data_IF_772889453955
#
_entry.id   IF_772889453955
#
_cell.length_a   1.000
_cell.length_b   1.000
_cell.length_c   1.000
_cell.angle_alpha   90.00
_cell.angle_beta   90.00
_cell.angle_gamma   90.00
#
_symmetry.space_group_name_H-M   'P 1'
#
loop_
_entity.id
_entity.type
_entity.pdbx_description
1 polymer ?
#
# COMPACT_ATOMS: atom_id res chain seq x y z
N UNK A 1 -3.39 22.08 -3.37
CA UNK A 1 -3.30 22.91 -4.23
C UNK A 1 -2.67 21.84 -5.69
N UNK A 2 -3.42 21.55 -6.52
CA UNK A 2 -1.86 20.62 -7.57
C UNK A 2 -1.18 21.77 -8.07
N UNK A 3 0.00 21.61 -8.17
CA UNK A 3 1.10 21.73 -8.91
C UNK A 3 0.56 22.19 -10.20
N UNK A 4 1.08 23.68 -10.95
CA UNK A 4 0.97 23.27 -11.98
C UNK A 4 2.37 23.04 -13.34
N UNK A 5 1.74 22.26 -14.36
CA UNK A 5 2.63 21.40 -14.63
C UNK A 5 3.91 22.09 -15.54
N UNK A 6 3.25 23.17 -15.69
CA UNK A 6 3.93 24.07 -16.86
C UNK A 6 5.25 24.73 -15.70
N UNK A 7 5.29 25.53 -14.67
CA UNK A 7 6.64 25.24 -14.04
C UNK A 7 6.79 24.02 -13.59
N UNK A 8 6.53 23.02 -13.21
CA UNK A 8 6.89 21.68 -12.97
C UNK A 8 8.27 21.17 -13.97
N UNK A 9 7.56 21.10 -14.98
CA UNK A 9 8.51 21.16 -16.67
C UNK A 9 9.67 22.05 -16.29
N UNK A 10 9.67 23.38 -16.47
CA UNK A 10 10.07 24.23 -16.34
C UNK A 10 11.58 23.99 -15.34
N UNK A 11 11.02 23.95 -14.16
CA UNK A 11 12.07 23.72 -13.20
C UNK A 11 13.27 22.47 -13.33
N UNK A 12 12.51 21.22 -13.86
CA UNK A 12 13.25 20.19 -14.45
C UNK A 12 13.78 19.80 -15.47
N UNK A 13 13.83 21.47 -15.90
CA UNK A 13 14.71 21.50 -17.60
C UNK A 13 14.30 21.17 -18.32
N UNK A 14 12.99 20.86 -18.94
CA UNK A 14 12.50 20.53 -19.97
C UNK A 14 12.51 21.38 -21.24
N UNK A 15 12.77 20.45 -22.47
CA UNK A 15 12.89 21.59 -23.90
C UNK A 15 11.32 21.42 -23.76
N UNK A 16 10.81 23.01 -24.13
CA UNK A 16 9.50 23.35 -24.16
C UNK A 16 9.39 23.76 -25.60
N UNK A 17 8.60 23.28 -26.75
CA UNK A 17 8.22 23.88 -27.67
C UNK A 17 7.29 25.40 -27.34
N UNK A 18 8.47 26.23 -27.81
CA UNK A 18 7.95 27.93 -27.96
C UNK A 18 7.03 27.81 -28.49
N UNK A 19 6.55 27.40 -29.89
CA UNK A 19 5.28 27.87 -30.78
C UNK A 19 3.92 27.17 -29.90
N UNK A 20 3.82 26.51 -28.51
CA UNK A 20 2.83 25.76 -28.21
C UNK A 20 3.15 26.80 -26.40
N UNK A 21 3.85 27.21 -26.53
CA UNK A 21 4.13 27.83 -25.17
C UNK A 21 2.93 28.70 -24.96
N UNK A 22 1.75 28.50 -23.94
CA UNK A 22 0.93 29.40 -23.35
C UNK A 22 -0.50 29.00 -23.89
N UNK A 23 -0.53 27.67 -24.74
CA UNK A 23 -1.66 27.19 -25.07
C UNK A 23 -2.04 25.96 -23.99
N UNK A 24 -3.29 25.75 -23.99
CA UNK A 24 -4.09 24.86 -22.80
C UNK A 24 -2.77 23.43 -23.26
N UNK A 25 -2.28 22.82 -24.65
CA UNK A 25 -1.70 21.75 -24.90
C UNK A 25 -0.16 22.34 -25.37
N UNK A 26 0.81 21.95 -24.67
CA UNK A 26 1.95 22.74 -24.40
C UNK A 26 2.55 21.45 -24.78
N UNK A 27 3.85 21.26 -26.25
CA UNK A 27 4.65 19.93 -26.52
C UNK A 27 5.77 20.11 -25.96
N UNK A 28 6.40 19.76 -24.86
CA UNK A 28 7.94 18.84 -25.06
C UNK A 28 8.64 17.55 -25.38
N UNK A 29 9.78 17.94 -24.97
CA UNK A 29 11.00 16.57 -25.38
C UNK A 29 10.28 15.97 -24.06
N UNK A 30 10.38 14.38 -24.35
CA UNK A 30 9.91 13.33 -23.57
C UNK A 30 11.38 13.21 -22.56
N UNK A 31 11.24 13.22 -21.49
CA UNK A 31 12.48 12.76 -20.68
C UNK A 31 12.51 11.47 -20.25
N UNK A 32 11.16 10.47 -20.84
CA UNK A 32 10.90 9.25 -20.17
C UNK A 32 11.31 8.70 -21.51
N UNK A 33 11.75 9.04 -22.72
CA UNK A 33 12.04 7.57 -23.77
C UNK A 33 13.10 8.55 -24.69
N UNK A 34 13.08 9.75 -24.74
CA UNK A 34 14.04 10.44 -25.24
C UNK A 34 13.68 10.46 -26.55
N UNK A 35 12.99 10.13 -27.44
CA UNK A 35 13.31 9.32 -28.70
C UNK A 35 13.39 10.79 -29.52
N UNK A 36 12.55 12.00 -29.12
CA UNK A 36 12.53 12.86 -29.65
C UNK A 36 13.95 13.85 -29.16
N UNK A 37 15.32 13.41 -28.96
CA UNK A 37 16.48 13.80 -28.88
C UNK A 37 17.31 12.99 -29.81
N UNK A 38 16.76 11.80 -30.62
CA UNK A 38 17.75 10.96 -31.87
C UNK A 38 18.07 11.88 -32.76
N UNK A 39 19.01 11.76 -33.05
CA UNK A 39 19.59 12.53 -34.76
C UNK A 39 18.72 12.03 -35.28
N UNK A 40 18.17 13.04 -36.01
CA UNK A 40 17.15 13.59 -36.98
C UNK A 40 15.38 13.65 -36.82
N UNK A 41 15.53 13.92 -35.54
CA UNK A 41 14.17 13.63 -34.80
C UNK A 41 14.30 15.26 -33.92
N UNK A 42 15.26 15.66 -33.85
CA UNK A 42 15.11 16.86 -32.67
C UNK A 42 14.01 18.19 -32.57
N UNK A 43 12.98 18.28 -34.13
CA UNK A 43 12.05 18.86 -34.30
C UNK A 43 11.06 17.57 -33.61
N UNK A 44 11.30 16.80 -33.22
CA UNK A 44 9.69 16.40 -32.66
C UNK A 44 9.69 16.98 -31.83
N UNK A 45 8.49 16.49 -30.96
CA UNK A 45 7.80 16.83 -29.49
C UNK A 45 6.73 15.93 -29.31
N UNK A 46 7.29 14.96 -28.45
CA UNK A 46 6.01 13.81 -28.46
C UNK A 46 5.42 13.52 -27.12
N UNK A 47 5.83 14.72 -26.07
CA UNK A 47 4.85 14.95 -25.00
C UNK A 47 4.06 15.96 -25.06
N UNK A 48 2.68 15.89 -24.20
CA UNK A 48 1.74 16.60 -24.35
C UNK A 48 1.50 17.09 -23.37
N UNK A 49 1.42 18.31 -22.68
CA UNK A 49 1.12 19.20 -20.92
C UNK A 49 0.15 19.60 -21.09
N UNK A 50 -0.92 19.20 -20.79
CA UNK A 50 -2.51 19.88 -20.56
C UNK A 50 -2.16 20.64 -19.51
N UNK A 51 -2.37 22.30 -19.90
CA UNK A 51 -2.24 22.96 -18.38
C UNK A 51 -3.12 23.64 -17.72
N UNK A 52 -4.46 23.20 -18.09
CA UNK A 52 -5.58 23.33 -17.60
C UNK A 52 -5.92 22.02 -16.73
N UNK A 53 -5.92 20.81 -17.44
CA UNK A 53 -6.54 19.68 -17.05
C UNK A 53 -5.54 19.10 -15.78
N UNK A 54 -4.07 19.58 -16.52
CA UNK A 54 -3.00 19.04 -15.45
C UNK A 54 -2.62 17.40 -15.86
N UNK A 55 -2.62 17.86 -16.92
CA UNK A 55 -2.12 16.06 -16.89
C UNK A 55 -0.84 16.20 -18.31
N UNK A 56 -0.19 14.89 -18.38
CA UNK A 56 0.66 14.88 -19.55
C UNK A 56 0.28 13.31 -20.03
N UNK A 57 0.46 13.34 -21.59
CA UNK A 57 0.96 12.20 -22.13
C UNK A 57 1.93 12.14 -23.17
N UNK A 58 2.61 11.16 -23.26
CA UNK A 58 3.47 11.32 -24.08
C UNK A 58 3.12 10.13 -25.61
N UNK A 59 3.29 10.72 -26.60
CA UNK A 59 2.50 10.07 -27.88
C UNK A 59 3.38 8.90 -28.35
N UNK A 60 4.42 8.85 -27.68
CA UNK A 60 5.79 7.51 -28.26
C UNK A 60 5.42 6.52 -27.57
N UNK A 61 5.86 6.93 -26.20
CA UNK A 61 6.32 5.40 -25.06
C UNK A 61 4.93 5.65 -24.30
N UNK A 62 3.72 6.07 -24.52
CA UNK A 62 2.69 5.66 -24.05
C UNK A 62 2.57 6.36 -22.56
N UNK A 63 3.74 6.73 -21.96
CA UNK A 63 3.73 7.54 -20.57
C UNK A 63 2.76 8.51 -20.32
N UNK A 64 1.49 8.60 -19.16
CA UNK A 64 0.66 9.75 -19.24
C UNK A 64 -0.39 9.58 -17.69
N UNK A 65 -0.31 10.43 -17.47
CA UNK A 65 -1.07 10.46 -15.57
C UNK A 65 -1.36 12.46 -15.65
N UNK A 66 -1.43 12.34 -14.68
CA UNK A 66 -1.75 13.85 -13.57
C UNK A 66 0.00 14.33 -13.10
N UNK A 67 -0.07 15.56 -12.87
CA UNK A 67 1.28 16.58 -12.31
C UNK A 67 1.70 15.80 -11.52
N UNK A 68 1.24 15.02 -10.46
CA UNK A 68 2.06 13.83 -9.33
C UNK A 68 2.50 12.54 -10.00
N UNK A 69 2.07 12.14 -10.66
CA UNK A 69 2.73 10.73 -11.69
C UNK A 69 3.58 11.28 -12.34
N UNK A 70 3.71 12.81 -12.88
CA UNK A 70 4.65 13.76 -14.11
C UNK A 70 5.87 13.67 -13.19
N UNK A 71 5.99 14.39 -11.87
CA UNK A 71 6.96 14.89 -11.12
C UNK A 71 7.73 13.18 -10.61
N UNK A 72 6.46 12.29 -9.74
CA UNK A 72 6.69 11.11 -9.72
C UNK A 72 7.93 10.56 -10.64
N UNK A 73 7.49 10.58 -11.86
CA UNK A 73 8.72 9.90 -13.05
C UNK A 73 9.71 10.58 -13.19
N UNK A 74 9.91 12.69 -12.93
CA UNK A 74 11.27 13.18 -13.32
C UNK A 74 12.35 13.12 -12.38
N UNK A 75 11.44 13.06 -10.91
CA UNK A 75 12.15 13.27 -9.69
C UNK A 75 12.73 11.06 -9.35
N UNK A 76 12.29 10.21 -9.83
CA UNK A 76 12.34 8.78 -9.61
C UNK A 76 11.76 8.50 -8.46
N UNK A 77 10.87 9.06 -7.51
CA UNK A 77 10.20 9.09 -6.23
C UNK A 77 8.65 8.39 -6.32
N UNK A 78 8.65 7.69 -5.54
CA UNK A 78 6.82 7.37 -5.38
C UNK A 78 5.85 8.10 -5.43
N UNK A 79 4.67 8.20 -6.60
CA UNK A 79 3.62 9.00 -6.75
C UNK A 79 3.11 9.51 -5.07
N UNK A 80 2.91 8.20 -4.36
CA UNK A 80 2.61 8.73 -2.98
C UNK A 80 3.07 9.63 -2.04
N UNK A 81 4.79 9.92 -2.10
CA UNK A 81 5.28 11.03 -1.66
C UNK A 81 4.93 12.49 -2.67
N UNK A 82 5.17 12.14 -3.22
CA UNK A 82 4.89 13.41 -4.30
C UNK A 82 3.42 13.88 -3.79
N UNK A 83 2.34 13.04 -3.94
CA UNK A 83 1.06 13.37 -3.75
C UNK A 83 1.20 13.81 -1.89
N UNK A 84 1.65 13.72 -1.29
CA UNK A 84 2.22 14.02 -0.02
C UNK A 84 2.92 14.97 0.10
N UNK A 85 3.64 15.76 -0.27
CA UNK A 85 4.57 17.02 -0.09
C UNK A 85 3.74 17.72 -0.83
N UNK A 86 3.07 17.94 -1.95
CA UNK A 86 1.78 18.97 -2.15
C UNK A 86 0.65 18.93 -1.16
N UNK A 87 0.48 17.99 -0.09
CA UNK A 87 -0.86 17.96 0.86
C UNK A 87 -0.45 18.59 1.94
N UNK A 88 0.90 18.42 2.07
CA UNK A 88 1.18 19.70 3.71
C UNK A 88 0.77 21.06 3.22
N UNK A 89 1.01 21.55 1.62
CA UNK A 89 0.88 23.53 1.84
C UNK A 89 -0.41 23.74 2.22
N UNK A 90 -1.35 23.20 2.97
CA UNK A 90 -2.33 23.89 3.18
C UNK A 90 -3.48 23.16 3.94
N UNK A 91 -3.09 22.60 4.52
CA UNK A 91 -4.40 21.90 6.26
C UNK A 91 -3.13 21.38 6.88
N UNK A 92 -4.29 21.30 8.18
CA UNK A 92 -3.65 20.03 9.22
C UNK A 92 -3.01 18.82 8.80
N UNK A 93 -1.34 18.78 9.52
CA UNK A 93 -1.43 17.49 9.11
C UNK A 93 -1.83 16.19 9.32
N UNK A 94 -2.33 15.50 8.78
CA UNK A 94 -2.95 14.50 9.21
C UNK A 94 -1.82 13.23 9.12
N UNK A 95 -1.21 12.41 10.32
CA UNK A 95 -0.58 11.63 10.69
C UNK A 95 -0.50 10.09 10.20
N UNK A 96 0.48 9.80 9.49
CA UNK A 96 0.38 8.57 8.39
C UNK A 96 -0.02 7.25 9.38
N UNK A 97 -0.41 6.29 8.90
CA UNK A 97 -0.93 5.06 10.14
C UNK A 97 -0.05 4.91 10.74
N UNK A 98 1.28 4.66 10.21
CA UNK A 98 2.51 4.00 10.73
C UNK A 98 2.72 4.84 11.95
N UNK A 99 2.78 6.55 11.93
CA UNK A 99 3.16 7.36 13.04
C UNK A 99 1.70 7.09 13.68
N UNK A 100 0.66 6.79 13.61
CA UNK A 100 -0.28 6.62 15.02
C UNK A 100 -0.22 5.37 15.74
N UNK A 101 0.54 4.31 15.51
CA UNK A 101 0.85 3.07 16.07
C UNK A 101 1.60 3.75 17.44
N UNK A 102 1.11 2.68 18.53
CA UNK A 102 1.21 2.69 19.83
C UNK A 102 2.60 2.20 20.26
N UNK A 103 3.47 2.52 21.18
CA UNK A 103 4.77 2.31 21.62
C UNK A 103 4.77 0.19 21.63
N UNK A 104 3.25 -0.06 22.44
CA UNK A 104 2.75 -1.59 22.10
C UNK A 104 3.03 -2.00 20.98
N UNK A 105 2.34 -1.51 19.79
CA UNK A 105 1.55 -2.11 18.53
C UNK A 105 2.84 -2.32 17.84
N UNK A 106 4.24 -1.10 18.16
CA UNK A 106 5.48 -0.75 17.47
C UNK A 106 6.19 -2.38 17.89
N UNK A 107 6.14 -2.69 19.07
CA UNK A 107 6.89 -3.81 19.67
C UNK A 107 6.45 -5.14 19.25
N UNK A 108 4.97 -4.83 18.68
CA UNK A 108 4.61 -6.55 17.84
C UNK A 108 5.15 -6.61 16.90
N UNK A 109 5.62 -5.65 16.17
CA UNK A 109 6.41 -6.08 14.84
C UNK A 109 7.63 -5.93 14.88
N UNK A 110 8.29 -6.01 16.50
CA UNK A 110 9.68 -5.68 16.73
C UNK A 110 10.25 -4.08 16.40
N UNK A 111 9.82 -3.64 16.57
CA UNK A 111 10.02 -2.16 16.82
C UNK A 111 10.30 -1.74 18.13
N UNK A 112 11.35 -1.81 18.76
CA UNK A 112 11.09 -1.19 20.58
C UNK A 112 11.28 0.18 20.55
N UNK A 113 11.50 1.16 19.73
CA UNK A 113 11.33 2.39 19.74
C UNK A 113 10.23 3.31 19.15
N UNK A 114 9.89 4.06 19.10
CA UNK A 114 9.08 4.96 18.63
C UNK A 114 9.46 5.91 18.25
N UNK A 115 9.77 6.04 16.36
CA UNK A 115 10.02 7.21 15.69
C UNK A 115 10.22 8.47 16.18
N UNK A 116 11.00 9.60 16.58
CA UNK A 116 10.40 10.73 16.93
C UNK A 116 10.39 11.59 15.02
N UNK A 117 8.76 11.25 14.89
CA UNK A 117 8.46 11.53 13.10
C UNK A 117 8.45 13.01 12.74
N UNK A 118 7.93 13.76 13.69
CA UNK A 118 8.45 15.32 13.58
C UNK A 118 9.78 15.65 12.83
N UNK A 119 10.90 15.25 13.96
CA UNK A 119 12.08 15.32 13.86
C UNK A 119 12.66 14.56 12.74
N UNK A 120 12.61 13.19 12.48
CA UNK A 120 13.12 12.78 11.06
C UNK A 120 12.68 13.66 9.92
N UNK A 121 11.07 13.83 10.24
CA UNK A 121 10.64 14.87 8.63
C UNK A 121 11.16 15.67 8.55
N UNK A 122 11.42 16.40 9.35
CA UNK A 122 12.40 17.96 9.31
C UNK A 122 13.94 17.99 8.90
N UNK A 123 14.72 16.47 9.36
CA UNK A 123 15.95 16.76 9.13
C UNK A 123 15.95 15.94 7.76
N UNK A 124 15.61 14.95 7.61
CA UNK A 124 15.37 13.88 6.66
C UNK A 124 14.55 13.26 6.08
N UNK A 125 13.70 13.96 4.72
CA UNK A 125 12.59 13.21 4.21
C UNK A 125 12.66 12.07 3.99
N UNK A 126 13.79 11.75 3.23
CA UNK A 126 14.12 10.73 2.30
C UNK A 126 13.66 9.44 3.70
N UNK A 127 14.89 9.62 4.58
CA UNK A 127 14.69 8.52 6.06
C UNK A 127 13.61 8.73 6.22
N UNK A 128 13.12 9.46 6.51
CA UNK A 128 11.17 9.76 6.93
C UNK A 128 10.65 8.93 6.03
N UNK A 129 10.27 8.96 4.99
CA UNK A 129 9.78 8.11 4.22
C UNK A 129 10.16 6.59 4.17
N UNK A 130 11.58 6.23 4.11
CA UNK A 130 12.00 5.38 3.96
C UNK A 130 11.25 4.40 5.48
N UNK A 131 11.61 4.66 6.40
CA UNK A 131 11.23 3.98 7.74
C UNK A 131 9.82 3.88 8.12
N UNK A 132 9.34 5.38 7.89
CA UNK A 132 7.88 5.01 7.93
C UNK A 132 6.95 4.09 6.92
N UNK A 133 7.59 3.92 5.67
CA UNK A 133 6.99 2.92 5.12
C UNK A 133 7.30 1.42 5.51
N UNK A 134 8.63 1.47 5.78
CA UNK A 134 9.17 0.20 6.59
C UNK A 134 8.26 -0.67 7.71
N UNK A 135 7.64 0.64 8.56
CA UNK A 135 7.37 0.51 9.77
C UNK A 135 5.29 -0.04 9.55
N UNK A 136 5.15 0.75 8.37
CA UNK A 136 3.53 0.52 8.19
C UNK A 136 3.93 -1.12 7.05
N UNK A 137 4.23 -1.69 6.26
CA UNK A 137 4.78 -2.34 5.62
C UNK A 137 4.80 -3.76 6.60
N UNK A 138 5.09 -3.61 7.39
CA UNK A 138 5.50 -4.67 8.69
C UNK A 138 4.38 -4.69 9.53
N UNK A 139 3.87 -3.78 10.18
CA UNK A 139 2.43 -3.78 10.43
C UNK A 139 1.16 -4.20 9.62
N UNK A 140 1.56 -4.27 8.30
CA UNK A 140 0.39 -4.65 7.47
C UNK A 140 0.83 -6.23 7.68
N UNK A 141 1.88 -6.78 7.55
CA UNK A 141 2.37 -7.99 7.45
C UNK A 141 1.64 -8.73 8.40
N UNK A 142 1.53 -7.84 9.68
CA UNK A 142 1.33 -8.97 11.17
C UNK A 142 0.17 -8.92 11.06
N UNK A 143 -0.81 -7.46 10.61
CA UNK A 143 -2.13 -8.22 10.70
C UNK A 143 -2.98 -8.63 9.52
N UNK A 144 -2.02 -8.99 8.99
CA UNK A 144 -2.23 -10.09 7.93
C UNK A 144 -2.29 -11.74 8.62
N UNK A 145 -0.97 -11.62 9.01
CA UNK A 145 -0.94 -12.93 10.22
C UNK A 145 -1.67 -13.32 10.87
N UNK A 146 -2.42 -12.36 11.59
CA UNK A 146 -3.26 -12.14 12.94
C UNK A 146 -4.79 -12.83 11.94
N UNK A 147 -4.69 -12.33 11.27
CA UNK A 147 -5.97 -12.45 10.51
C UNK A 147 -6.32 -13.49 9.63
N UNK A 148 -4.95 -14.09 9.55
CA UNK A 148 -5.33 -15.85 8.83
C UNK A 148 -5.23 -16.91 9.78
N UNK A 149 -4.51 -16.37 10.79
CA UNK A 149 -4.73 -17.08 11.81
C UNK A 149 -6.04 -16.98 12.28
N UNK A 150 -6.41 -15.75 12.83
CA UNK A 150 -7.94 -15.95 13.35
C UNK A 150 -9.14 -16.50 12.39
N UNK A 151 -8.99 -16.41 11.27
CA UNK A 151 -9.69 -17.62 10.22
C UNK A 151 -9.41 -19.06 10.34
N UNK A 152 -8.35 -19.40 10.29
CA UNK A 152 -7.99 -20.93 10.60
C UNK A 152 -8.61 -21.19 12.07
N UNK A 153 -8.75 -20.47 13.11
CA UNK A 153 -9.17 -20.91 14.31
C UNK A 153 -10.86 -20.72 14.44
N UNK A 154 -11.22 -19.72 13.30
CA UNK A 154 -12.66 -19.59 12.93
C UNK A 154 -13.33 -21.06 12.34
N UNK A 155 -12.40 -21.61 11.29
CA UNK A 155 -12.94 -22.66 10.72
C UNK A 155 -12.74 -24.12 11.68
N UNK A 156 -11.90 -24.33 12.44
CA UNK A 156 -11.23 -25.40 13.28
C UNK A 156 -12.65 -25.32 14.29
N UNK A 157 -12.95 -24.33 14.95
CA UNK A 157 -13.66 -23.80 15.75
C UNK A 157 -15.42 -24.34 15.42
N UNK A 158 -15.72 -23.69 14.17
CA UNK A 158 -16.85 -24.72 13.75
C UNK A 158 -16.80 -25.75 13.84
N UNK A 159 -15.58 -26.55 12.86
CA UNK A 159 -15.82 -28.15 12.41
C UNK A 159 -15.59 -28.79 14.43
N UNK A 160 -15.36 -28.51 15.04
CA UNK A 160 -15.22 -28.89 16.44
C UNK A 160 -16.16 -28.40 17.48
N UNK A 161 -17.49 -27.83 16.79
CA UNK A 161 -17.90 -26.74 18.28
C UNK A 161 -17.86 -26.28 18.97
N UNK A 162 -16.37 -25.28 18.88
CA UNK A 162 -15.84 -24.63 19.85
C UNK A 162 -16.06 -22.99 19.62
N UNK A 163 -17.30 -22.62 18.77
CA UNK A 163 -17.33 -21.24 18.71
C UNK A 163 -17.14 -20.13 19.50
N UNK A 164 -17.57 -20.64 21.16
CA UNK A 164 -18.03 -19.62 21.91
C UNK A 164 -16.36 -19.28 22.66
N UNK A 165 -15.86 -20.36 22.40
CA UNK A 165 -14.44 -20.29 22.94
C UNK A 165 -13.13 -19.19 22.19
N UNK A 166 -13.51 -19.70 20.49
CA UNK A 166 -13.13 -18.48 19.26
C UNK A 166 -13.23 -17.48 19.55
N UNK A 167 -14.47 -17.07 19.87
CA UNK A 167 -15.03 -15.49 19.71
C UNK A 167 -14.01 -14.89 20.74
N UNK A 168 -14.29 -15.41 22.31
CA UNK A 168 -13.82 -14.89 23.72
C UNK A 168 -12.25 -15.31 23.28
N UNK A 169 -11.29 -15.44 22.39
CA UNK A 169 -10.45 -15.67 22.33
C UNK A 169 -9.38 -14.42 21.43
N UNK A 170 -10.41 -14.42 20.19
CA UNK A 170 -10.39 -13.38 19.20
C UNK A 170 -10.31 -12.06 19.83
N UNK A 171 -11.66 -12.03 20.52
CA UNK A 171 -11.55 -10.24 21.13
C UNK A 171 -11.06 -10.17 22.31
N UNK A 172 -10.32 -11.14 23.00
CA UNK A 172 -9.12 -10.58 24.21
C UNK A 172 -7.90 -10.72 23.00
N UNK A 173 -7.25 -11.16 21.96
CA UNK A 173 -6.81 -10.83 21.13
C UNK A 173 -6.61 -9.43 20.62
N UNK A 174 -7.85 -8.83 19.71
CA UNK A 174 -8.14 -7.40 19.56
C UNK A 174 -8.09 -6.62 20.35
N UNK A 175 -8.15 -6.73 22.00
CA UNK A 175 -7.79 -5.30 23.11
C UNK A 175 -6.48 -5.74 22.95
N UNK A 176 -5.58 -6.43 23.21
CA UNK A 176 -4.01 -6.69 22.97
C UNK A 176 -3.42 -5.65 21.54
N UNK A 177 -3.88 -6.15 20.62
CA UNK A 177 -3.53 -5.68 19.31
C UNK A 177 -3.71 -4.05 19.24
N UNK A 178 -5.23 -3.84 19.70
CA UNK A 178 -5.88 -2.24 19.54
C UNK A 178 -6.25 -2.50 17.62
N UNK A 179 -6.89 -3.09 17.19
CA UNK A 179 -7.44 -3.28 16.06
C UNK A 179 -8.05 -4.84 15.70
N UNK A 180 -9.54 -4.18 15.14
CA UNK A 180 -10.55 -5.08 14.68
C UNK A 180 -9.69 -6.64 14.24
N UNK A 181 -10.40 -7.93 14.55
CA UNK A 181 -10.20 -9.16 13.63
C UNK A 181 -10.86 -10.06 13.38
N UNK A 182 -12.36 -9.99 14.67
CA UNK A 182 -13.02 -10.89 14.72
C UNK A 182 -14.23 -10.69 13.54
N UNK A 183 -14.59 -9.18 13.71
CA UNK A 183 -15.67 -8.98 12.30
C UNK A 183 -14.67 -9.25 10.88
N UNK A 184 -13.72 -8.55 10.35
CA UNK A 184 -13.12 -9.12 9.49
C UNK A 184 -13.24 -10.22 8.96
N UNK A 185 -12.84 -11.37 9.65
CA UNK A 185 -12.47 -12.75 9.45
C UNK A 185 -13.76 -13.52 9.72
N UNK A 186 -15.06 -12.64 9.90
CA UNK A 186 -16.85 -13.50 9.94
C UNK A 186 -16.96 -12.72 8.55
N UNK A 187 -16.46 -11.75 7.75
CA UNK A 187 -17.23 -11.06 6.64
C UNK A 187 -16.55 -12.03 5.53
N UNK A 188 -15.00 -11.87 5.58
CA UNK A 188 -14.75 -13.13 4.41
C UNK A 188 -15.31 -14.71 4.99
N UNK A 189 -15.22 -15.15 6.01
CA UNK A 189 -16.14 -16.06 6.20
C UNK A 189 -17.12 -16.39 5.19
N UNK A 190 -17.70 -15.30 5.67
CA UNK A 190 -19.50 -15.47 4.79
C UNK A 190 -19.52 -15.22 3.22
N UNK A 191 -18.43 -14.71 2.81
CA UNK A 191 -18.56 -15.06 1.10
C UNK A 191 -19.09 -16.22 0.61
N UNK A 192 -19.17 -16.32 -0.69
CA UNK A 192 -19.65 -17.04 -1.25
C UNK A 192 -18.72 -17.80 -1.90
N UNK A 193 -17.58 -16.80 -2.50
CA UNK A 193 -16.35 -17.67 -2.71
C UNK A 193 -15.20 -16.85 -1.94
N UNK A 194 -14.14 -17.51 -1.35
CA UNK A 194 -13.13 -17.01 -0.31
C UNK A 194 -11.73 -16.38 -1.36
N UNK A 195 -10.86 -15.59 -0.51
CA UNK A 195 -10.02 -15.15 -1.24
C UNK A 195 -8.97 -16.31 -2.06
N UNK A 196 -7.95 -16.59 -2.32
CA UNK A 196 -7.48 -17.38 -2.62
C UNK A 196 -6.25 -17.57 -1.97
N UNK A 197 -5.67 -16.80 -0.31
CA UNK A 197 -4.70 -16.95 0.56
C UNK A 197 -5.77 -17.79 1.70
N UNK A 198 -6.95 -17.78 1.87
CA UNK A 198 -8.00 -18.38 2.93
C UNK A 198 -7.36 -19.94 2.39
N UNK A 199 -7.80 -20.86 0.91
CA UNK A 199 -8.02 -21.92 0.29
C UNK A 199 -6.06 -21.94 1.05
N UNK A 200 -5.01 -21.51 0.84
CA UNK A 200 -3.92 -21.79 1.48
C UNK A 200 -3.69 -21.74 2.52
N UNK A 201 -4.19 -20.81 3.75
CA UNK A 201 -4.76 -21.10 5.00
C UNK A 201 -5.69 -22.05 5.48
N UNK A 202 -6.21 -22.74 4.53
CA UNK A 202 -7.02 -24.15 5.20
C UNK A 202 -5.86 -25.58 5.01
N UNK A 203 -5.19 -25.42 4.08
CA UNK A 203 -4.67 -26.56 3.94
C UNK A 203 -4.31 -27.58 5.36
N UNK A 204 -3.73 -26.93 5.65
CA UNK A 204 -3.21 -27.82 7.09
C UNK A 204 -4.63 -28.36 8.23
N UNK A 205 -5.56 -27.09 8.19
CA UNK A 205 -6.47 -27.16 9.23
C UNK A 205 -7.29 -28.50 8.52
N UNK A 206 -7.68 -28.53 7.37
CA UNK A 206 -8.33 -29.67 6.53
C UNK A 206 -7.31 -30.69 6.46
N UNK A 207 -6.49 -30.69 6.94
CA UNK A 207 -5.41 -32.18 6.80
C UNK A 207 -5.51 -32.44 8.01
N UNK A 208 -5.62 -31.71 9.20
CA UNK A 208 -5.70 -32.45 10.69
C UNK A 208 -7.00 -32.66 10.86
N UNK A 209 -8.00 -31.92 10.51
CA UNK A 209 -9.54 -33.04 10.57
C UNK A 209 -9.99 -34.29 10.07
N UNK A 210 -9.24 -34.39 8.93
CA UNK A 210 -9.38 -35.53 8.07
C UNK A 210 -8.76 -36.61 9.07
N UNK A 211 -7.59 -36.38 9.36
CA UNK A 211 -6.65 -37.70 10.20
C UNK A 211 -7.43 -37.65 11.64
N UNK A 212 -7.87 -36.40 12.08
CA UNK A 212 -8.76 -36.44 13.23
C UNK A 212 -9.72 -37.68 13.21
N UNK A 213 -10.91 -37.58 12.10
CA UNK A 213 -12.25 -38.69 11.78
C UNK A 213 -11.69 -39.62 11.35
N UNK A 214 -10.71 -40.11 10.56
CA UNK A 214 -10.06 -41.32 10.36
C UNK A 214 -9.84 -42.25 11.90
N UNK A 215 -9.17 -41.47 12.73
CA UNK A 215 -8.14 -41.87 13.94
C UNK A 215 -9.88 -41.98 14.53
N UNK A 216 -10.64 -41.57 14.86
CA UNK A 216 -12.70 -41.72 15.54
C UNK A 216 -12.92 -42.76 15.09
N UNK A 217 -12.38 -43.28 13.42
CA UNK A 217 -13.67 -43.85 12.76
C UNK A 217 -13.03 -45.08 12.65
N UNK A 218 -11.36 -45.48 13.09
CA UNK A 218 -10.44 -46.90 13.41
C UNK A 218 -11.07 -47.29 14.58
N UNK A 219 -11.01 -46.48 16.06
CA UNK A 219 -11.39 -47.04 16.87
C UNK A 219 -10.30 -46.80 17.57
N UNK A 220 -9.28 -45.88 17.67
CA UNK A 220 -7.90 -45.94 17.85
C UNK A 220 -7.90 -44.77 18.96
N UNK A 221 -8.75 -44.59 19.74
CA UNK A 221 -8.81 -44.01 21.03
C UNK A 221 -8.69 -45.06 21.73
N UNK A 222 -7.64 -45.20 22.25
CA UNK A 222 -6.39 -45.52 23.54
C UNK A 222 -7.61 -45.05 24.65
N UNK A 223 -8.08 -45.87 25.83
CA UNK A 223 -8.48 -45.66 26.92
C UNK A 223 -6.98 -45.36 27.66
N UNK A 224 -7.24 -44.22 28.14
CA UNK A 224 -6.54 -43.72 30.00
C UNK A 224 -6.27 -42.81 29.69
#
# INVERSE_FOLDING_TARGET
MLPDIMPVAEQHGLVINERTRGKREVLAKCPFCQEDAKPGKEKKFYLSLNTEDQVFKCWFCGEAGGVFRFISLLEDVPESEVIERYRFKRGKYKPHPAERLTLHQLKLIDVNFKPHWAELRKYDKQLYFKVRQEVWERWKSFLFVERRSAFQQLYMAIETGTYSRFVANVKQREREIGVPLLEPVLDVFSREQWPTWVEEALELPREILKGGKEMCSNGLLFGI
#
